data_IF_810125560789
#
_entry.id   IF_810125560789
#
_cell.length_a   1.000
_cell.length_b   1.000
_cell.length_c   1.000
_cell.angle_alpha   90.00
_cell.angle_beta   90.00
_cell.angle_gamma   90.00
#
_symmetry.space_group_name_H-M   'P 1'
#
loop_
_entity.id
_entity.type
_entity.pdbx_description
1 polymer ?
#
# COMPACT_ATOMS: atom_id res chain seq x y z
N UNK A 1 -21.24 37.07 10.94
CA UNK A 1 -21.79 35.98 11.32
C UNK A 1 -22.66 34.98 10.77
N UNK A 2 -23.35 34.84 9.86
CA UNK A 2 -23.48 33.76 9.18
C UNK A 2 -22.51 33.01 8.13
N UNK A 3 -21.64 33.77 8.02
CA UNK A 3 -20.54 33.15 6.83
C UNK A 3 -19.52 32.14 7.64
N UNK A 4 -19.54 32.54 8.51
CA UNK A 4 -18.85 31.74 9.51
C UNK A 4 -19.64 30.16 10.17
N UNK A 5 -20.92 30.61 10.52
CA UNK A 5 -21.41 29.41 11.05
C UNK A 5 -21.64 28.36 10.05
N UNK A 6 -21.64 28.76 8.58
CA UNK A 6 -22.01 28.10 7.23
C UNK A 6 -20.17 27.73 7.04
N UNK A 7 -19.14 28.10 7.23
CA UNK A 7 -17.72 27.83 6.62
C UNK A 7 -17.38 26.93 8.17
N UNK A 8 -17.80 27.26 9.61
CA UNK A 8 -17.93 26.38 10.40
C UNK A 8 -18.26 24.80 10.30
N UNK A 9 -19.99 24.66 9.45
CA UNK A 9 -20.96 23.62 9.68
C UNK A 9 -20.42 22.95 8.32
N UNK A 10 -19.20 23.43 7.68
CA UNK A 10 -18.88 22.73 5.84
C UNK A 10 -17.78 22.09 6.65
N UNK A 11 -17.10 22.67 7.88
CA UNK A 11 -15.78 22.19 8.40
C UNK A 11 -16.92 20.60 9.81
N UNK A 12 -17.14 20.90 10.17
CA UNK A 12 -17.83 20.20 11.59
C UNK A 12 -18.28 19.14 10.37
N UNK A 13 -19.36 19.23 9.59
CA UNK A 13 -19.18 18.09 8.47
C UNK A 13 -18.42 17.49 7.86
N UNK A 14 -17.56 18.05 7.31
CA UNK A 14 -16.34 17.21 6.97
C UNK A 14 -15.42 16.64 8.13
N UNK A 15 -15.01 17.11 9.29
CA UNK A 15 -14.41 16.39 10.27
C UNK A 15 -15.18 15.14 10.34
N UNK A 16 -16.56 14.82 10.30
CA UNK A 16 -17.04 13.58 10.95
C UNK A 16 -17.35 13.01 9.45
N UNK A 17 -17.06 13.73 8.24
CA UNK A 17 -16.91 13.07 7.00
C UNK A 17 -15.27 12.16 6.84
N UNK A 18 -14.19 12.79 7.56
CA UNK A 18 -13.10 11.98 8.03
C UNK A 18 -12.92 11.19 8.91
N UNK A 19 -13.13 11.20 10.00
CA UNK A 19 -13.34 10.16 10.90
C UNK A 19 -14.47 9.03 10.38
N UNK A 20 -15.99 9.19 10.21
CA UNK A 20 -16.14 8.34 9.30
C UNK A 20 -15.35 7.11 8.12
N UNK A 21 -14.88 7.64 7.55
CA UNK A 21 -13.94 6.96 6.86
C UNK A 21 -12.71 6.40 7.32
N UNK A 22 -12.10 7.22 8.14
CA UNK A 22 -11.38 6.31 9.11
C UNK A 22 -11.68 4.90 9.78
N UNK A 23 -12.92 5.18 10.32
CA UNK A 23 -13.49 4.04 11.22
C UNK A 23 -13.90 2.61 10.27
N UNK A 24 -14.18 3.58 8.79
CA UNK A 24 -14.71 2.55 7.88
C UNK A 24 -13.54 1.42 7.38
N UNK A 25 -12.83 2.46 6.81
CA UNK A 25 -11.53 2.01 6.34
C UNK A 25 -10.54 1.06 7.66
N UNK A 26 -10.78 1.49 9.04
CA UNK A 26 -9.73 0.82 9.88
C UNK A 26 -10.91 -0.70 9.85
N UNK A 27 -12.17 -0.07 10.22
CA UNK A 27 -12.57 -1.98 11.05
C UNK A 27 -12.49 -2.99 9.36
N UNK A 28 -13.22 -1.86 8.32
CA UNK A 28 -12.84 -3.42 6.56
C UNK A 28 -11.85 -3.60 6.41
N UNK A 29 -10.72 -2.93 6.71
CA UNK A 29 -9.41 -3.69 6.73
C UNK A 29 -8.93 -4.91 7.89
N UNK A 30 -9.75 -5.01 8.86
CA UNK A 30 -9.39 -5.58 10.20
C UNK A 30 -10.37 -6.70 9.46
N UNK A 31 -11.74 -6.99 9.24
CA UNK A 31 -12.48 -7.68 8.65
C UNK A 31 -11.95 -8.23 7.35
N UNK A 32 -11.38 -7.92 6.67
CA UNK A 32 -10.72 -8.39 5.48
C UNK A 32 -9.58 -9.29 5.93
N UNK A 33 -8.38 -8.55 6.82
CA UNK A 33 -7.48 -9.31 6.97
C UNK A 33 -7.73 -10.82 7.77
N UNK A 34 -8.81 -10.76 8.68
CA UNK A 34 -9.00 -11.28 9.51
C UNK A 34 -9.94 -12.86 8.73
N UNK A 35 -11.06 -12.49 8.00
CA UNK A 35 -11.87 -13.36 7.11
C UNK A 35 -10.38 -13.71 6.31
N UNK A 36 -9.56 -13.03 5.48
CA UNK A 36 -9.02 -13.79 4.44
C UNK A 36 -8.01 -15.29 5.32
N UNK A 37 -7.71 -14.10 6.21
CA UNK A 37 -6.97 -15.56 7.08
C UNK A 37 -7.51 -16.67 8.20
N UNK A 38 -9.03 -16.85 8.07
CA UNK A 38 -9.63 -17.43 8.49
C UNK A 38 -9.91 -18.34 7.30
N UNK A 39 -10.37 -18.14 6.09
CA UNK A 39 -10.11 -18.59 4.89
C UNK A 39 -8.68 -19.99 4.14
N UNK A 40 -7.90 -18.66 5.06
CA UNK A 40 -6.50 -19.49 4.35
C UNK A 40 -6.36 -20.94 5.15
N UNK A 41 -6.52 -21.08 6.79
CA UNK A 41 -6.50 -21.93 7.94
C UNK A 41 -7.41 -22.92 7.49
N UNK A 42 -8.73 -23.05 6.81
CA UNK A 42 -9.92 -23.80 6.56
C UNK A 42 -9.29 -24.34 4.85
N UNK A 43 -8.23 -23.60 3.63
CA UNK A 43 -7.84 -23.89 3.08
C UNK A 43 -6.54 -24.70 3.14
N UNK A 44 -5.73 -24.87 4.22
CA UNK A 44 -4.58 -25.37 4.66
C UNK A 44 -3.71 -24.92 4.17
N UNK A 45 -4.16 -23.25 3.45
CA UNK A 45 -2.31 -22.47 2.83
C UNK A 45 -1.69 -21.97 3.88
N UNK A 46 -0.71 -21.44 4.03
CA UNK A 46 0.25 -21.11 4.90
C UNK A 46 -0.43 -19.66 5.33
N UNK A 47 -0.64 -18.91 6.47
CA UNK A 47 -1.49 -17.21 6.75
C UNK A 47 -0.19 -16.55 5.97
N UNK A 48 0.96 -16.85 6.02
CA UNK A 48 2.26 -15.62 5.35
C UNK A 48 1.94 -15.77 3.89
N UNK A 49 1.84 -16.79 2.71
CA UNK A 49 1.44 -16.81 1.75
C UNK A 49 0.09 -16.03 1.32
N UNK A 50 -1.00 -15.60 2.26
CA UNK A 50 -2.30 -15.08 1.93
C UNK A 50 -2.00 -13.33 2.54
N UNK A 51 -0.49 -13.48 3.76
CA UNK A 51 -0.14 -12.09 4.28
C UNK A 51 0.35 -11.36 2.96
N UNK A 52 1.24 -12.05 2.25
CA UNK A 52 2.22 -11.57 1.27
C UNK A 52 0.95 -11.21 -0.31
N UNK A 53 0.26 -11.97 -0.33
CA UNK A 53 -0.74 -11.89 -1.35
C UNK A 53 -2.09 -11.13 -1.27
N UNK A 54 -3.17 -11.86 -0.98
CA UNK A 54 -4.27 -11.42 -1.05
C UNK A 54 -4.25 -10.44 -0.15
N UNK A 55 -3.87 -10.06 1.12
CA UNK A 55 -4.16 -9.32 2.32
C UNK A 55 -3.04 -8.31 1.81
N UNK A 56 -1.97 -8.15 1.34
CA UNK A 56 -1.36 -7.54 1.10
C UNK A 56 -2.11 -6.52 -0.29
N UNK A 57 -2.01 -7.31 -1.54
CA UNK A 57 -3.29 -6.43 -2.37
C UNK A 57 -4.25 -5.89 -1.93
N UNK A 58 -4.98 -6.18 -1.06
CA UNK A 58 -6.56 -5.93 -0.55
C UNK A 58 -5.94 -4.52 0.02
N UNK A 59 -5.30 -4.53 1.22
CA UNK A 59 -4.85 -2.86 1.72
C UNK A 59 -3.90 -2.31 1.00
N UNK A 60 -3.64 -2.57 -0.18
CA UNK A 60 -2.81 -1.33 -0.71
C UNK A 60 -3.91 -1.15 -2.12
N UNK A 61 -4.91 -1.77 -2.10
CA UNK A 61 -6.16 -1.50 -3.01
C UNK A 61 -6.77 0.11 -3.38
N UNK A 62 -7.11 0.55 -2.16
CA UNK A 62 -7.34 1.69 -2.00
C UNK A 62 -5.90 3.08 -2.59
N UNK A 63 -4.57 2.93 -2.08
CA UNK A 63 -3.32 3.80 -2.82
C UNK A 63 -3.77 3.48 -4.14
N UNK A 64 -3.63 2.22 -4.80
CA UNK A 64 -3.56 2.15 -6.24
C UNK A 64 -4.61 2.95 -6.84
N UNK A 65 -5.92 2.95 -6.12
CA UNK A 65 -7.28 3.37 -6.86
C UNK A 65 -6.75 5.26 -6.57
N UNK A 66 -6.10 5.92 -6.00
CA UNK A 66 -6.10 7.26 -5.70
C UNK A 66 -4.72 7.20 -6.83
N UNK A 67 -3.89 6.40 -6.85
CA UNK A 67 -3.04 6.92 -7.65
C UNK A 67 -3.19 6.92 -9.43
N UNK A 68 -4.42 5.61 -9.17
CA UNK A 68 -4.58 5.60 -10.66
C UNK A 68 -5.96 6.77 -11.11
N UNK A 69 -6.28 7.24 -10.09
CA UNK A 69 -7.48 8.52 -10.17
C UNK A 69 -6.79 9.83 -10.62
N UNK A 70 -5.40 9.85 -9.61
CA UNK A 70 -5.02 11.12 -10.00
C UNK A 70 -3.73 10.96 -11.43
N UNK A 71 -3.69 9.95 -11.88
CA UNK A 71 -2.63 9.42 -12.63
C UNK A 71 -3.79 9.76 -14.50
N UNK A 72 -5.01 9.57 -14.07
CA UNK A 72 -6.10 9.77 -14.97
C UNK A 72 -6.16 11.29 -15.23
N UNK A 73 -6.75 11.90 -13.90
CA UNK A 73 -6.82 13.59 -14.12
C UNK A 73 -5.40 14.30 -14.07
N UNK A 74 -4.57 13.51 -14.72
CA UNK A 74 -2.73 14.38 -15.03
C UNK A 74 -2.15 14.64 -14.10
N UNK A 75 -2.52 14.50 -12.73
CA UNK A 75 -1.58 14.80 -11.88
C UNK A 75 -0.95 13.40 -11.48
N UNK A 76 0.24 13.27 -12.23
CA UNK A 76 1.20 11.99 -12.08
C UNK A 76 2.36 12.24 -10.78
N UNK A 77 2.21 13.63 -10.25
CA UNK A 77 3.06 13.77 -9.24
C UNK A 77 2.46 13.11 -8.06
N UNK A 78 1.49 13.58 -8.22
CA UNK A 78 0.43 13.39 -6.76
C UNK A 78 0.60 11.84 -6.14
N UNK A 79 0.35 11.01 -7.67
CA UNK A 79 0.45 9.80 -8.06
C UNK A 79 1.48 9.24 -7.49
N UNK A 80 2.65 9.69 -7.87
CA UNK A 80 3.82 9.19 -7.39
C UNK A 80 4.01 9.30 -5.85
N UNK A 81 3.62 10.58 -5.64
CA UNK A 81 3.57 10.92 -4.10
C UNK A 81 2.91 10.06 -3.15
N UNK A 82 1.64 10.02 -3.57
CA UNK A 82 1.07 8.60 -2.95
C UNK A 82 1.52 7.13 -2.88
N UNK A 83 2.58 6.26 -3.74
CA UNK A 83 3.10 5.27 -3.81
C UNK A 83 4.49 5.34 -2.77
N UNK A 84 5.08 6.83 -3.15
CA UNK A 84 6.20 6.72 -1.89
C UNK A 84 6.06 7.22 -1.12
N UNK A 85 5.37 8.53 -0.59
CA UNK A 85 4.65 8.59 1.08
C UNK A 85 4.13 6.87 1.33
N UNK A 86 3.10 6.37 0.83
CA UNK A 86 2.47 5.19 1.47
C UNK A 86 3.47 4.20 2.21
N UNK A 87 4.95 3.81 0.67
CA UNK A 87 5.59 2.82 1.45
C UNK A 87 6.46 3.45 2.78
N UNK A 88 7.02 4.92 2.71
CA UNK A 88 7.85 5.50 3.47
C UNK A 88 7.24 4.93 4.87
N UNK A 89 5.56 5.31 5.04
CA UNK A 89 4.93 5.47 6.18
C UNK A 89 4.82 4.07 6.60
N UNK A 90 4.51 3.06 5.70
CA UNK A 90 3.97 1.62 5.88
C UNK A 90 6.16 0.49 6.52
N UNK A 91 6.62 1.64 6.28
CA UNK A 91 8.11 0.56 6.69
C UNK A 91 8.27 1.62 7.68
N UNK A 92 7.91 2.75 7.97
CA UNK A 92 9.14 3.53 9.48
C UNK A 92 7.57 4.02 10.38
N UNK A 93 6.55 3.74 9.99
CA UNK A 93 5.30 3.72 10.82
C UNK A 93 4.75 2.34 11.24
N UNK A 94 4.21 1.70 10.29
CA UNK A 94 3.16 1.28 10.97
C UNK A 94 4.39 -0.75 11.08
N UNK A 95 5.42 -0.93 10.48
CA UNK A 95 6.37 -1.87 10.79
C UNK A 95 7.29 -1.65 12.04
N UNK A 96 7.80 -0.10 12.07
CA UNK A 96 8.16 0.60 12.87
C UNK A 96 7.52 0.07 14.47
N UNK A 97 6.22 0.51 14.52
CA UNK A 97 5.36 0.96 15.82
C UNK A 97 5.02 -1.31 16.28
N UNK A 98 4.74 -1.84 14.54
CA UNK A 98 4.57 -2.88 14.74
C UNK A 98 5.34 -4.04 15.12
N UNK A 99 6.86 -3.52 15.28
CA UNK A 99 8.14 -4.45 15.82
C UNK A 99 8.55 -3.77 16.90
N UNK A 100 8.16 -2.77 17.81
CA UNK A 100 8.58 -2.38 18.87
C UNK A 100 7.39 -2.95 20.10
N UNK A 101 6.24 -2.88 19.01
CA UNK A 101 5.02 -3.97 20.56
C UNK A 101 5.36 -5.71 20.41
N UNK A 102 5.54 -6.44 18.96
CA UNK A 102 5.51 -7.49 18.65
C UNK A 102 6.76 -8.23 17.78
N UNK A 103 7.79 -8.20 18.47
CA UNK A 103 9.20 -8.41 17.62
C UNK A 103 8.95 -9.23 16.56
N UNK A 104 9.46 -8.55 14.95
CA UNK A 104 9.07 -9.88 13.92
C UNK A 104 10.65 -10.02 14.20
N UNK A 105 9.59 -11.80 13.38
CA UNK A 105 11.27 -13.16 13.33
C UNK A 105 11.69 -12.69 12.03
N UNK A 106 12.86 -12.34 11.61
CA UNK A 106 13.44 -11.86 10.38
C UNK A 106 13.80 -13.39 9.60
N UNK A 107 13.72 -13.89 9.04
CA UNK A 107 14.34 -15.22 8.03
C UNK A 107 15.03 -14.92 7.16
N UNK A 108 15.53 -15.76 6.42
CA UNK A 108 16.42 -15.53 5.43
C UNK A 108 15.82 -15.52 3.84
N UNK A 109 14.42 -15.77 3.97
CA UNK A 109 13.37 -15.52 3.05
C UNK A 109 13.13 -13.68 2.85
N UNK A 110 12.58 -13.30 3.75
CA UNK A 110 12.39 -12.29 3.89
C UNK A 110 13.58 -11.02 3.73
N UNK A 111 14.75 -11.41 4.19
CA UNK A 111 16.04 -10.65 3.28
C UNK A 111 16.17 -10.14 2.04
N UNK A 112 15.63 -11.79 0.94
CA UNK A 112 15.23 -11.37 -0.61
C UNK A 112 14.09 -10.28 -1.20
N UNK A 113 13.45 -10.97 -0.17
CA UNK A 113 12.06 -9.85 -0.18
C UNK A 113 12.29 -8.42 0.06
N UNK A 114 12.84 -8.14 0.82
CA UNK A 114 13.17 -6.87 0.78
C UNK A 114 14.38 -5.70 -0.03
N UNK A 115 15.57 -7.09 -0.03
CA UNK A 115 16.76 -6.64 -0.94
C UNK A 115 15.96 -6.39 -2.42
N UNK A 116 15.03 -6.97 -2.71
CA UNK A 116 13.76 -6.67 -3.99
C UNK A 116 13.40 -5.64 -3.77
N UNK A 117 12.70 -5.42 -2.86
CA UNK A 117 11.88 -3.90 -2.68
C UNK A 117 12.72 -2.99 -2.67
N UNK A 118 13.73 -3.03 -2.32
CA UNK A 118 14.92 -1.59 -2.38
C UNK A 118 15.38 -1.66 -3.91
N UNK A 119 16.06 -2.49 -4.29
CA UNK A 119 16.14 -2.74 -6.38
C UNK A 119 15.21 -2.01 -6.72
N UNK A 120 13.61 -2.50 -6.56
CA UNK A 120 12.85 -1.65 -7.37
C UNK A 120 12.60 0.23 -6.88
N UNK A 121 12.64 0.17 -6.03
CA UNK A 121 12.60 1.43 -5.70
C UNK A 121 13.57 2.55 -5.49
N UNK A 122 15.14 1.90 -6.10
CA UNK A 122 16.14 2.46 -6.85
C UNK A 122 15.38 2.79 -8.14
N UNK A 123 15.21 1.96 -8.68
CA UNK A 123 14.44 2.13 -10.17
C UNK A 123 13.67 3.02 -10.22
N UNK A 124 12.87 2.77 -9.56
CA UNK A 124 11.73 3.68 -9.70
C UNK A 124 12.31 5.69 -9.38
N UNK A 125 13.11 5.56 -8.11
CA UNK A 125 13.50 6.69 -7.98
C UNK A 125 14.43 7.77 -9.60
N UNK A 126 15.11 6.31 -9.84
CA UNK A 126 15.63 6.63 -11.61
C UNK A 126 15.18 7.08 -12.19
N UNK A 127 14.40 6.26 -12.42
CA UNK A 127 13.34 6.86 -13.61
C UNK A 127 12.07 8.18 -13.18
N UNK A 128 11.60 8.21 -11.88
CA UNK A 128 11.23 9.62 -11.54
C UNK A 128 11.77 10.73 -11.48
N UNK A 129 13.26 10.82 -11.60
CA UNK A 129 14.09 11.47 -12.21
C UNK A 129 14.25 12.10 -13.63
N UNK A 130 14.77 10.89 -14.36
CA UNK A 130 14.95 10.81 -15.84
C UNK A 130 13.58 11.48 -16.41
N UNK A 131 13.16 13.12 -16.68
CA UNK A 131 12.24 13.88 -17.29
C UNK A 131 10.93 13.91 -16.49
N UNK A 132 11.20 13.86 -15.32
CA UNK A 132 10.23 13.98 -14.28
C UNK A 132 8.68 13.40 -14.26
N UNK A 133 8.90 12.57 -15.32
CA UNK A 133 7.47 11.57 -15.29
C UNK A 133 8.27 9.93 -15.28
N UNK A 134 7.11 9.34 -14.92
CA UNK A 134 7.45 7.61 -15.20
C UNK A 134 6.34 7.56 -16.47
N UNK A 135 7.12 7.45 -17.59
CA UNK A 135 5.59 6.60 -18.53
C UNK A 135 5.76 5.48 -18.76
N UNK A 136 5.25 5.09 -19.98
CA UNK A 136 4.34 3.62 -20.28
C UNK A 136 5.71 2.62 -20.21
N UNK A 137 6.68 2.68 -20.52
CA UNK A 137 8.19 2.08 -20.76
C UNK A 137 8.25 1.63 -19.15
N UNK A 138 8.89 2.48 -18.46
CA UNK A 138 9.47 2.99 -16.87
C UNK A 138 8.57 1.83 -16.11
N UNK A 139 7.28 2.13 -16.60
CA UNK A 139 6.14 1.34 -15.51
C UNK A 139 6.32 -0.26 -16.09
N UNK A 140 6.38 -0.29 -17.21
CA UNK A 140 6.58 -1.86 -17.39
C UNK A 140 7.66 -2.80 -17.07
N UNK A 141 8.95 -2.00 -17.26
CA UNK A 141 10.17 -2.46 -16.44
C UNK A 141 9.85 -2.29 -14.97
N UNK A 142 9.21 -1.52 -14.57
CA UNK A 142 8.96 -1.91 -12.80
C UNK A 142 7.74 -3.22 -12.73
N UNK A 143 7.02 -2.84 -13.65
CA UNK A 143 5.97 -3.87 -13.36
C UNK A 143 6.16 -5.28 -13.55
N UNK A 144 7.46 -5.88 -15.06
CA UNK A 144 7.25 -7.14 -15.33
C UNK A 144 8.14 -7.96 -14.07
N UNK A 145 9.64 -7.59 -13.48
CA UNK A 145 10.11 -7.90 -12.47
C UNK A 145 9.20 -8.17 -10.82
N UNK A 146 8.40 -7.42 -10.52
CA UNK A 146 7.52 -7.18 -9.97
C UNK A 146 6.26 -8.65 -10.26
N UNK A 147 5.88 -9.17 -11.31
CA UNK A 147 5.02 -10.28 -11.34
C UNK A 147 6.23 -11.58 -11.73
N UNK A 148 7.07 -11.07 -12.29
CA UNK A 148 7.83 -12.19 -11.67
C UNK A 148 8.30 -12.85 -10.59
N UNK A 149 8.25 -11.87 -9.65
CA UNK A 149 8.93 -12.26 -8.38
C UNK A 149 7.42 -12.57 -7.65
N UNK A 150 6.18 -11.94 -7.78
CA UNK A 150 4.98 -12.42 -7.35
C UNK A 150 4.80 -13.82 -7.77
N UNK A 151 4.71 -14.35 -8.99
CA UNK A 151 4.73 -15.42 -9.18
C UNK A 151 5.71 -16.55 -8.68
N UNK A 152 6.62 -16.36 -8.15
CA UNK A 152 8.16 -17.16 -7.49
C UNK A 152 7.73 -17.05 -5.91
N UNK A 153 6.79 -16.44 -6.07
CA UNK A 153 6.67 -16.37 -4.14
C UNK A 153 5.33 -17.15 -4.10
N UNK A 154 4.79 -17.24 -4.79
CA UNK A 154 3.71 -18.23 -4.88
C UNK A 154 3.96 -19.88 -5.34
N UNK A 155 4.77 -19.82 -6.06
CA UNK A 155 5.68 -21.42 -6.27
C UNK A 155 6.30 -21.81 -5.08
N UNK A 156 7.07 -20.78 -4.32
CA UNK A 156 7.84 -21.46 -3.11
C UNK A 156 7.50 -21.79 -2.04
N UNK A 157 6.30 -21.20 -1.96
CA UNK A 157 5.33 -21.34 -0.27
C UNK A 157 4.08 -22.53 -0.67
#
# INVERSE_FOLDING_TARGET
MYKLKYEMGKNINGLYFIICRICVVDKGSYFFVDGSSNIARLLRVPPILIGVTIVAFGTSSPEATVSIIATLEGSAGVAVGNVVGSNIFNILFVLGVSSAISPLAVNGKVLIDVVFMIVLTIVLLIFSRTGYKVGKREGLVLAMPYIIYFVHIIIRN
#
